data_IF_657748682921
#
_entry.id   IF_657748682921
#
_cell.length_a   1.000
_cell.length_b   1.000
_cell.length_c   1.000
_cell.angle_alpha   90.00
_cell.angle_beta   90.00
_cell.angle_gamma   90.00
#
_symmetry.space_group_name_H-M   'P 1'
#
loop_
_entity.id
_entity.type
_entity.pdbx_description
1 polymer ?
#
# COMPACT_ATOMS: atom_id res chain seq x y z
N UNK A 1 8.97 -26.57 -6.44
CA UNK A 1 10.05 -25.89 -6.99
C UNK A 1 9.81 -25.37 -8.54
N UNK A 2 9.06 -26.11 -9.35
CA UNK A 2 8.60 -25.13 -10.50
C UNK A 2 7.36 -24.46 -10.31
N UNK A 3 6.90 -24.61 -9.60
CA UNK A 3 5.90 -23.63 -8.92
C UNK A 3 6.64 -22.43 -8.80
N UNK A 4 7.44 -22.16 -8.05
CA UNK A 4 8.33 -21.10 -7.32
C UNK A 4 9.17 -20.56 -8.76
N UNK A 5 9.44 -21.36 -9.30
CA UNK A 5 10.43 -20.57 -10.43
C UNK A 5 10.08 -20.51 -11.33
N UNK A 6 8.78 -21.31 -11.83
CA UNK A 6 7.56 -20.25 -12.54
C UNK A 6 6.89 -18.92 -12.18
N UNK A 7 6.68 -19.27 -10.88
CA UNK A 7 6.75 -17.91 -9.76
C UNK A 7 7.96 -16.84 -9.70
N UNK A 8 8.97 -17.13 -9.66
CA UNK A 8 10.13 -16.20 -9.64
C UNK A 8 10.78 -15.96 -10.60
N UNK A 9 10.43 -16.40 -12.04
CA UNK A 9 10.76 -15.87 -13.11
C UNK A 9 9.23 -15.26 -13.73
N UNK A 10 8.64 -16.26 -13.93
CA UNK A 10 7.44 -15.06 -14.22
C UNK A 10 7.36 -13.87 -13.18
N UNK A 11 7.65 -13.76 -11.73
CA UNK A 11 7.56 -12.47 -10.64
C UNK A 11 9.38 -12.08 -11.35
N UNK A 12 10.31 -12.50 -11.36
CA UNK A 12 10.95 -11.76 -11.75
C UNK A 12 12.02 -10.91 -13.27
N UNK A 13 10.19 -11.26 -14.03
CA UNK A 13 10.61 -10.80 -15.93
C UNK A 13 8.71 -10.18 -15.28
N UNK A 14 7.70 -10.45 -14.51
CA UNK A 14 6.71 -9.88 -15.07
C UNK A 14 5.80 -10.01 -13.51
N UNK A 15 5.78 -10.57 -12.81
CA UNK A 15 4.74 -10.87 -11.57
C UNK A 15 5.29 -9.98 -10.32
N UNK A 16 5.82 -8.06 -10.73
CA UNK A 16 5.45 -7.95 -9.93
C UNK A 16 3.67 -7.49 -9.63
N UNK A 17 2.70 -8.36 -10.32
CA UNK A 17 1.56 -9.07 -9.70
C UNK A 17 1.59 -9.95 -9.29
N UNK A 18 1.12 -10.05 -7.66
CA UNK A 18 1.10 -11.12 -7.16
C UNK A 18 -0.80 -11.87 -7.47
N UNK A 19 -0.55 -12.76 -7.98
CA UNK A 19 -2.15 -13.57 -8.59
C UNK A 19 -2.19 -13.58 -6.85
N UNK A 20 -3.62 -12.75 -6.63
CA UNK A 20 -3.71 -13.22 -5.11
C UNK A 20 -4.47 -14.38 -4.80
N UNK A 21 -3.94 -15.58 -5.10
CA UNK A 21 -5.02 -17.04 -4.89
C UNK A 21 -4.53 -17.09 -2.93
N UNK A 22 -4.10 -16.40 -2.64
CA UNK A 22 -4.14 -15.92 -1.19
C UNK A 22 -5.60 -15.88 -0.44
N UNK A 23 -5.91 -16.42 0.99
CA UNK A 23 -6.90 -15.61 1.74
C UNK A 23 -6.57 -14.64 2.02
N UNK A 24 -8.07 -13.42 1.66
CA UNK A 24 -7.78 -12.12 2.31
C UNK A 24 -7.62 -11.74 3.26
N UNK A 25 -6.73 -11.12 4.21
CA UNK A 25 -6.84 -10.70 5.42
C UNK A 25 -7.48 -8.96 5.66
N UNK A 26 -8.19 -8.59 6.47
CA UNK A 26 -8.81 -7.52 6.45
C UNK A 26 -8.52 -6.71 8.31
N UNK A 27 -8.28 -5.30 7.70
CA UNK A 27 -7.71 -4.63 9.26
C UNK A 27 -8.83 -3.68 9.09
N UNK A 28 -9.55 -3.53 10.48
CA UNK A 28 -10.44 -2.45 10.18
C UNK A 28 -9.56 -1.59 11.32
N UNK A 29 -9.73 -0.12 11.31
CA UNK A 29 -10.10 0.48 12.06
C UNK A 29 -11.16 1.53 12.45
N UNK A 30 -11.28 2.34 13.82
CA UNK A 30 -12.03 3.49 14.13
C UNK A 30 -11.56 4.80 14.45
N UNK A 31 -11.46 5.54 14.62
CA UNK A 31 -10.53 6.86 15.47
C UNK A 31 -11.48 7.78 15.59
N UNK A 32 -11.69 8.54 16.55
CA UNK A 32 -12.51 9.41 16.76
C UNK A 32 -11.74 10.42 17.92
N UNK A 33 -11.16 11.66 17.01
CA UNK A 33 -10.24 12.75 18.26
C UNK A 33 -11.23 13.84 18.99
N UNK A 34 -11.02 14.20 19.84
CA UNK A 34 -11.62 15.01 20.39
C UNK A 34 -10.94 15.98 20.44
N UNK A 35 -12.21 17.14 20.89
CA UNK A 35 -11.36 18.96 20.79
C UNK A 35 -10.27 19.49 21.52
N UNK A 36 -9.91 18.32 22.60
CA UNK A 36 -8.82 18.74 23.35
C UNK A 36 -7.95 17.48 23.16
N UNK A 37 -7.65 16.58 22.00
CA UNK A 37 -7.21 16.07 21.56
C UNK A 37 -7.19 14.75 22.03
N UNK A 38 -7.76 13.94 23.09
CA UNK A 38 -8.25 13.11 23.67
C UNK A 38 -8.17 12.09 22.69
N UNK A 39 -8.20 10.80 22.47
CA UNK A 39 -8.87 10.05 21.39
C UNK A 39 -9.42 8.94 21.33
N UNK A 40 -10.19 8.54 21.11
CA UNK A 40 -11.19 6.86 21.05
C UNK A 40 -10.52 6.11 20.03
N UNK A 41 -9.62 4.95 19.78
CA UNK A 41 -9.42 4.22 19.23
C UNK A 41 -10.14 2.44 19.13
N UNK A 42 -10.70 2.14 17.93
CA UNK A 42 -11.41 0.52 18.22
C UNK A 42 -10.51 -0.20 16.94
N UNK A 43 -10.47 -1.31 17.00
CA UNK A 43 -9.04 -1.79 15.48
C UNK A 43 -9.83 -3.64 15.58
N UNK A 44 -10.01 -3.84 14.33
CA UNK A 44 -10.23 -5.62 14.17
C UNK A 44 -9.13 -5.92 13.12
N UNK A 45 -8.46 -6.79 13.14
CA UNK A 45 -7.02 -7.05 12.69
C UNK A 45 -7.24 -8.86 13.01
N UNK A 46 -6.25 -9.60 12.20
CA UNK A 46 -6.32 -10.81 11.84
C UNK A 46 -4.96 -11.18 13.30
N UNK A 47 -5.35 -11.95 13.94
CA UNK A 47 -4.45 -12.11 15.51
C UNK A 47 -2.92 -12.51 14.98
N UNK A 48 -2.67 -13.22 14.15
CA UNK A 48 -1.17 -13.47 13.78
C UNK A 48 -0.58 -11.90 13.14
N UNK A 49 -1.12 -10.90 13.19
CA UNK A 49 -0.70 -9.72 12.84
C UNK A 49 -0.53 -8.42 13.48
N UNK A 50 -0.84 -8.96 14.96
CA UNK A 50 -0.34 -8.30 16.32
C UNK A 50 0.95 -8.34 16.13
N UNK A 51 2.07 -6.95 16.33
CA UNK A 51 2.94 -6.47 16.67
C UNK A 51 3.91 -7.05 17.83
N UNK A 52 4.77 -7.69 18.32
CA UNK A 52 5.76 -7.62 19.38
C UNK A 52 5.23 -7.08 20.55
N UNK A 53 5.11 -5.50 20.15
CA UNK A 53 4.76 -4.56 21.09
C UNK A 53 3.38 -4.27 21.30
N UNK A 54 2.38 -5.25 20.95
CA UNK A 54 0.88 -5.02 20.93
C UNK A 54 0.80 -5.32 22.44
N UNK A 55 0.30 -4.23 23.68
CA UNK A 55 0.20 -4.78 24.80
C UNK A 55 -1.08 -4.55 25.45
N UNK A 56 -1.94 -5.34 25.76
CA UNK A 56 -3.52 -6.05 25.55
C UNK A 56 -3.60 -4.94 27.07
N UNK A 57 -3.04 -4.94 27.70
CA UNK A 57 -2.93 -4.02 29.17
C UNK A 57 -2.85 -2.73 28.76
N UNK A 58 -2.90 -2.03 27.68
CA UNK A 58 -2.93 -0.49 27.20
C UNK A 58 -4.18 -0.40 26.56
N UNK A 59 -4.90 -1.17 26.25
CA UNK A 59 -6.11 -1.09 25.77
C UNK A 59 -7.36 -1.17 26.75
N UNK A 60 -8.49 -0.50 27.19
CA UNK A 60 -9.63 -0.66 27.80
C UNK A 60 -10.26 -2.21 27.89
N UNK A 61 -10.43 -2.59 26.39
CA UNK A 61 -10.58 -4.08 26.42
C UNK A 61 -10.06 -4.69 24.49
N UNK A 62 -9.66 -5.80 25.46
CA UNK A 62 -9.59 -6.89 24.09
C UNK A 62 -10.24 -8.24 24.14
N UNK A 63 -10.07 -8.39 22.38
CA UNK A 63 -11.41 -9.87 22.61
C UNK A 63 -11.45 -10.49 21.51
N UNK A 64 -11.20 -11.45 21.51
CA UNK A 64 -11.43 -12.10 19.88
C UNK A 64 -12.65 -12.15 19.09
N UNK A 65 -12.48 -11.94 17.69
CA UNK A 65 -13.70 -11.80 16.64
C UNK A 65 -13.83 -12.73 15.63
N UNK A 66 -15.06 -13.16 14.72
CA UNK A 66 -15.12 -13.62 13.83
C UNK A 66 -14.34 -13.33 12.65
N UNK A 67 -13.47 -13.49 11.76
CA UNK A 67 -12.98 -12.97 10.35
C UNK A 67 -13.84 -12.15 9.81
N UNK A 68 -13.35 -11.10 9.28
CA UNK A 68 -14.00 -10.36 8.63
C UNK A 68 -13.84 -11.18 7.13
N UNK A 69 -14.90 -10.99 6.05
CA UNK A 69 -15.09 -11.22 4.92
C UNK A 69 -15.22 -10.07 4.02
N UNK A 70 -14.72 -8.95 4.35
CA UNK A 70 -14.58 -8.24 2.99
C UNK A 70 -15.92 -6.81 2.77
N UNK A 71 -17.16 -8.11 2.53
CA UNK A 71 -18.00 -7.37 2.31
C UNK A 71 -19.11 -6.27 3.13
N UNK A 72 -20.46 -6.83 3.42
CA UNK A 72 -21.17 -6.43 4.18
C UNK A 72 -20.34 -6.47 6.11
N UNK A 73 -19.87 -7.36 6.45
CA UNK A 73 -19.30 -7.46 7.87
C UNK A 73 -18.35 -6.80 8.26
N UNK A 74 -18.05 -5.48 7.99
CA UNK A 74 -17.12 -4.60 8.59
C UNK A 74 -18.05 -3.89 9.31
N UNK A 75 -17.69 -3.99 10.68
CA UNK A 75 -18.18 -2.68 11.59
C UNK A 75 -17.98 -1.32 10.81
N UNK A 76 -19.35 -0.72 11.14
CA UNK A 76 -19.48 0.70 10.57
C UNK A 76 -18.67 1.87 11.66
N UNK A 77 -18.41 1.09 13.06
CA UNK A 77 -18.27 2.36 14.17
C UNK A 77 -18.07 1.62 15.25
N UNK A 78 -17.05 1.98 16.38
CA UNK A 78 -16.88 1.77 17.29
C UNK A 78 -18.16 0.48 18.26
N UNK A 79 -18.88 1.50 18.24
CA UNK A 79 -20.50 0.82 18.76
C UNK A 79 -20.92 -0.14 18.51
N UNK A 80 -20.61 -0.88 17.42
CA UNK A 80 -21.08 -1.92 16.40
C UNK A 80 -20.22 -3.15 17.14
N UNK A 81 -19.14 -3.10 17.61
CA UNK A 81 -18.23 -4.29 18.37
C UNK A 81 -18.84 -4.44 19.75
N UNK A 82 -19.49 -5.00 19.75
CA UNK A 82 -19.99 -5.66 21.27
C UNK A 82 -18.73 -6.74 21.56
N UNK A 83 -18.16 -6.77 22.68
CA UNK A 83 -17.61 -7.45 23.59
C UNK A 83 -18.26 -8.66 23.52
N UNK A 84 -17.86 -9.84 22.89
CA UNK A 84 -18.51 -10.96 23.21
C UNK A 84 -18.30 -11.67 24.75
N UNK A 85 -19.21 -12.19 25.29
CA UNK A 85 -20.15 -12.68 26.54
C UNK A 85 -18.06 -14.06 26.85
N UNK A 86 -17.51 -14.17 26.28
CA UNK A 86 -16.05 -14.88 26.47
C UNK A 86 -15.06 -14.52 25.29
N UNK A 87 -14.09 -13.92 25.41
CA UNK A 87 -12.85 -14.04 24.33
C UNK A 87 -12.80 -15.98 24.19
N UNK A 88 -12.71 -16.35 22.90
CA UNK A 88 -12.07 -17.57 22.80
C UNK A 88 -11.10 -17.78 22.13
N UNK A 89 -10.26 -18.24 23.05
CA UNK A 89 -8.42 -18.51 22.63
C UNK A 89 -7.74 -18.62 21.41
N UNK A 90 -9.17 -19.13 20.26
CA UNK A 90 -8.88 -19.71 19.34
C UNK A 90 -9.69 -18.87 18.19
N UNK A 91 -10.44 -17.38 18.50
CA UNK A 91 -10.83 -16.10 17.88
C UNK A 91 -9.60 -15.92 16.58
N UNK A 92 -9.42 -16.08 15.06
CA UNK A 92 -8.42 -15.53 14.11
C UNK A 92 -8.40 -14.57 14.49
N UNK A 93 -9.05 -13.40 14.89
CA UNK A 93 -8.51 -11.88 14.81
C UNK A 93 -9.17 -11.44 16.09
N UNK A 94 -8.64 -10.23 16.72
CA UNK A 94 -8.94 -9.68 17.94
C UNK A 94 -9.34 -8.64 17.83
N UNK A 95 -10.04 -7.54 18.50
CA UNK A 95 -10.51 -6.73 18.58
C UNK A 95 -9.94 -6.39 19.89
N UNK A 96 -9.55 -4.98 19.47
CA UNK A 96 -9.42 -3.63 20.84
C UNK A 96 -9.83 -2.41 20.58
N UNK A 97 -10.18 -2.28 21.70
CA UNK A 97 -10.69 -0.71 22.37
C UNK A 97 -9.80 -0.17 23.18
N UNK A 98 -10.37 1.52 23.02
CA UNK A 98 -8.65 2.11 24.13
C UNK A 98 -9.45 3.60 23.90
N UNK A 99 -9.19 4.45 25.13
CA UNK A 99 -9.29 5.73 24.99
C UNK A 99 -7.39 6.43 25.09
N UNK A 100 -7.45 7.28 24.62
CA UNK A 100 -5.87 7.35 25.18
C UNK A 100 -5.92 9.05 24.95
N UNK A 101 -4.59 9.68 25.97
CA UNK A 101 -5.00 11.14 26.48
C UNK A 101 -4.30 12.17 24.89
N UNK A 102 -3.27 11.56 24.06
CA UNK A 102 -2.99 11.48 22.54
C UNK A 102 -3.15 10.52 21.55
N UNK A 103 -3.08 11.06 20.41
CA UNK A 103 -2.94 10.13 19.41
C UNK A 103 -1.45 9.62 19.33
N UNK A 104 0.09 10.01 19.87
CA UNK A 104 0.72 9.28 20.12
C UNK A 104 1.03 8.11 21.38
N UNK A 105 -0.03 8.26 22.22
CA UNK A 105 -0.03 7.23 23.22
C UNK A 105 -1.20 6.02 22.56
N UNK A 106 -1.53 5.93 21.89
CA UNK A 106 -2.09 4.56 20.79
C UNK A 106 -1.48 3.53 20.58
N UNK A 107 -1.16 2.34 21.52
CA UNK A 107 -0.42 1.18 21.08
C UNK A 107 0.01 1.29 19.47
N UNK A 108 1.11 0.80 19.06
CA UNK A 108 1.25 0.03 18.02
C UNK A 108 0.87 -1.32 17.73
N UNK A 109 -0.24 -1.29 16.86
CA UNK A 109 -0.73 -2.88 16.67
C UNK A 109 -0.48 -3.50 15.08
N UNK A 110 0.13 -2.63 14.65
CA UNK A 110 0.38 -3.39 13.04
C UNK A 110 1.70 -3.11 13.21
N UNK A 111 1.92 -4.19 12.51
CA UNK A 111 3.65 -4.05 11.80
C UNK A 111 3.24 -5.81 11.07
N UNK A 112 3.94 -4.66 9.69
CA UNK A 112 4.52 -6.06 8.31
C UNK A 112 6.08 -6.58 8.94
N UNK A 113 5.85 -7.74 9.53
CA UNK A 113 7.33 -7.99 9.54
C UNK A 113 8.13 -8.75 8.08
N UNK A 114 9.23 -8.20 7.61
CA UNK A 114 10.05 -8.16 6.63
C UNK A 114 10.25 -9.87 6.52
N UNK A 115 10.54 -10.20 5.68
CA UNK A 115 11.18 -11.36 5.48
C UNK A 115 12.23 -11.66 6.46
N UNK A 116 12.83 -13.25 7.15
CA UNK A 116 14.02 -12.84 7.81
C UNK A 116 15.01 -12.28 7.02
N UNK A 117 16.44 -11.65 7.58
CA UNK A 117 17.49 -10.94 7.16
C UNK A 117 17.21 -10.00 6.17
N UNK A 118 16.06 -9.33 6.33
CA UNK A 118 15.74 -7.59 5.66
C UNK A 118 15.30 -6.93 7.04
N UNK A 119 16.17 -5.90 7.12
CA UNK A 119 16.18 -4.98 8.66
C UNK A 119 14.90 -4.01 7.66
N UNK A 120 14.62 -2.97 8.96
CA UNK A 120 13.58 -2.47 8.93
C UNK A 120 12.30 -3.02 9.05
N UNK A 121 10.97 -1.70 9.42
CA UNK A 121 9.76 -2.63 9.62
C UNK A 121 8.56 -2.02 9.20
N UNK A 122 7.47 -1.91 8.75
CA UNK A 122 6.46 -1.27 7.76
C UNK A 122 5.16 -1.44 9.37
N UNK A 123 5.18 -0.18 9.49
CA UNK A 123 4.71 0.19 10.83
C UNK A 123 3.16 1.30 10.36
N UNK A 124 2.28 1.04 11.35
CA UNK A 124 1.40 2.64 11.45
C UNK A 124 2.28 3.88 12.01
N UNK A 125 2.37 4.89 11.41
CA UNK A 125 2.69 5.92 11.85
C UNK A 125 1.88 6.99 12.35
N UNK A 126 1.55 7.53 13.33
CA UNK A 126 0.99 8.69 13.63
C UNK A 126 1.00 9.85 14.11
N UNK A 127 0.81 10.78 13.37
CA UNK A 127 0.65 12.17 14.33
C UNK A 127 -0.23 13.22 14.16
N UNK A 128 -0.25 13.83 15.15
CA UNK A 128 -1.67 14.73 15.27
C UNK A 128 -1.12 16.17 15.68
N UNK A 129 -1.59 17.04 15.35
CA UNK A 129 -1.47 18.52 15.53
C UNK A 129 -2.54 19.22 15.85
N UNK A 130 -2.14 20.19 17.20
CA UNK A 130 -3.84 21.05 17.58
C UNK A 130 -3.04 22.59 17.27
N UNK A 131 -3.55 23.20 16.46
CA UNK A 131 -3.12 24.62 16.55
C UNK A 131 -4.29 26.07 16.82
N UNK A 132 -4.25 26.81 18.07
CA UNK A 132 -5.37 26.85 18.55
C UNK A 132 -4.54 28.69 17.94
N UNK A 133 -5.77 29.42 17.35
CA UNK A 133 -6.09 30.86 16.77
C UNK A 133 -6.78 31.33 17.14
N UNK A 134 -7.15 31.48 18.85
CA UNK A 134 -8.15 32.01 19.42
C UNK A 134 -9.38 31.77 19.53
N UNK A 135 -10.04 32.48 18.28
CA UNK A 135 -11.19 32.22 17.89
C UNK A 135 -11.87 30.39 17.00
N UNK A 136 -11.02 29.72 17.04
CA UNK A 136 -11.06 28.46 16.37
C UNK A 136 -9.18 27.79 16.46
N UNK A 137 -9.92 26.21 16.10
CA UNK A 137 -9.13 25.44 16.49
C UNK A 137 -8.49 24.62 15.16
N UNK A 138 -7.63 24.73 15.02
CA UNK A 138 -7.27 23.91 13.10
C UNK A 138 -6.73 22.21 14.39
N UNK A 139 -7.20 21.30 13.52
CA UNK A 139 -6.61 20.32 13.85
C UNK A 139 -6.34 19.00 12.87
N UNK A 140 -5.08 19.26 12.61
CA UNK A 140 -4.20 17.82 11.55
C UNK A 140 -3.75 16.48 11.88
N UNK A 141 -4.47 15.74 11.50
CA UNK A 141 -4.06 14.23 11.81
C UNK A 141 -3.30 13.42 10.49
N UNK A 142 -2.62 13.30 10.64
CA UNK A 142 -2.01 12.10 9.55
C UNK A 142 -1.76 10.30 9.97
N UNK A 143 -2.10 9.53 9.99
CA UNK A 143 -1.53 8.12 9.28
C UNK A 143 -1.27 7.56 8.73
N UNK A 144 0.15 7.01 8.35
CA UNK A 144 0.58 6.24 7.48
C UNK A 144 0.76 5.03 7.64
N UNK A 145 0.45 4.24 6.42
CA UNK A 145 0.91 2.92 6.48
C UNK A 145 2.45 2.40 5.84
N UNK A 146 3.49 2.84 6.30
CA UNK A 146 5.11 2.70 5.83
C UNK A 146 5.56 1.17 4.93
N UNK A 147 6.21 1.44 4.19
CA UNK A 147 7.00 0.36 4.18
C UNK A 147 8.48 0.09 3.95
N UNK A 148 9.22 -0.57 4.20
CA UNK A 148 10.67 -1.33 4.60
C UNK A 148 11.32 -0.59 3.31
N UNK A 149 10.68 -0.43 1.89
CA UNK A 149 11.55 -0.15 0.72
C UNK A 149 12.10 1.64 0.40
N UNK A 150 13.35 1.54 0.50
CA UNK A 150 14.04 2.60 -0.03
C UNK A 150 14.25 2.60 -1.47
N UNK A 151 14.14 3.60 -1.70
CA UNK A 151 14.54 3.87 -3.57
C UNK A 151 15.99 3.25 -4.42
N UNK A 152 17.07 3.83 -3.20
CA UNK A 152 18.24 3.42 -3.46
C UNK A 152 18.34 1.89 -3.04
N UNK A 153 17.59 1.53 -2.23
CA UNK A 153 17.68 -0.04 -1.86
C UNK A 153 17.34 -0.94 -2.86
N UNK A 154 15.91 -0.54 -3.26
CA UNK A 154 15.48 -1.17 -4.55
C UNK A 154 16.08 -1.34 -5.70
N UNK A 155 16.69 -0.22 -6.51
CA UNK A 155 17.57 -0.42 -7.11
C UNK A 155 18.57 -1.37 -7.47
N UNK A 156 19.08 -1.51 -5.86
CA UNK A 156 19.99 -2.05 -5.97
C UNK A 156 19.86 -4.06 -5.66
N UNK A 157 18.27 -4.06 -5.10
CA UNK A 157 17.97 -5.25 -4.56
C UNK A 157 17.55 -5.88 -6.24
N UNK A 158 16.81 -4.70 -7.18
CA UNK A 158 16.56 -5.51 -8.14
C UNK A 158 17.11 -6.44 -9.05
N UNK A 159 18.73 -5.61 -9.45
CA UNK A 159 20.12 -6.20 -9.88
C UNK A 159 20.30 -7.39 -9.43
N UNK A 160 20.51 -7.12 -8.53
CA UNK A 160 20.54 -8.81 -7.17
C UNK A 160 19.87 -9.90 -7.43
N UNK A 161 18.61 -9.41 -7.89
CA UNK A 161 17.83 -10.30 -7.71
C UNK A 161 17.42 -11.14 -9.15
N UNK A 162 18.37 -10.36 -9.77
CA UNK A 162 17.82 -10.92 -11.47
C UNK A 162 18.86 -11.44 -11.66
N UNK A 163 19.99 -11.05 -11.15
CA UNK A 163 21.07 -12.02 -11.14
C UNK A 163 21.17 -13.34 -10.29
N UNK A 164 20.79 -13.36 -8.92
CA UNK A 164 20.47 -14.67 -8.36
C UNK A 164 19.60 -15.43 -9.54
N UNK A 165 18.44 -15.12 -9.83
CA UNK A 165 17.53 -16.16 -10.75
C UNK A 165 17.49 -16.33 -11.57
N UNK A 166 18.69 -16.02 -12.45
CA UNK A 166 19.09 -16.00 -14.18
C UNK A 166 20.72 -16.38 -13.81
N UNK A 167 21.13 -16.64 -12.71
CA UNK A 167 22.65 -17.39 -12.47
C UNK A 167 21.85 -18.89 -12.27
N UNK A 168 20.78 -19.23 -11.15
CA UNK A 168 20.04 -20.71 -10.65
C UNK A 168 19.42 -20.91 -11.99
N UNK A 169 18.27 -20.06 -12.50
CA UNK A 169 17.91 -20.83 -13.59
C UNK A 169 19.08 -21.14 -14.99
N UNK A 170 19.78 -21.01 -15.26
CA UNK A 170 21.18 -21.27 -16.18
C UNK A 170 21.45 -22.61 -15.44
N UNK A 171 22.41 -22.76 -14.00
CA UNK A 171 22.71 -23.93 -13.85
C UNK A 171 21.94 -24.84 -13.24
N UNK A 172 20.23 -24.67 -13.04
CA UNK A 172 19.08 -24.99 -13.05
C UNK A 172 18.94 -26.20 -14.39
N UNK A 173 18.81 -25.19 -15.83
CA UNK A 173 18.46 -25.71 -16.78
C UNK A 173 19.43 -26.90 -17.27
N UNK A 174 20.91 -26.42 -17.30
CA UNK A 174 22.01 -27.62 -17.54
C UNK A 174 21.79 -29.19 -16.70
N UNK A 175 21.81 -28.94 -15.60
CA UNK A 175 21.17 -30.13 -14.66
C UNK A 175 20.09 -31.06 -15.32
N UNK A 176 18.67 -30.41 -15.85
CA UNK A 176 17.27 -30.79 -15.95
C UNK A 176 17.63 -31.28 -17.54
N UNK A 177 18.37 -30.23 -18.44
CA UNK A 177 18.41 -30.82 -19.96
C UNK A 177 19.68 -31.31 -20.19
N UNK A 178 20.26 -31.95 -20.16
CA UNK A 178 22.13 -31.82 -20.19
C UNK A 178 21.92 -32.19 -21.84
N UNK A 179 21.17 -32.69 -22.32
CA UNK A 179 20.83 -32.84 -23.86
C UNK A 179 20.69 -31.42 -24.66
N UNK A 180 20.33 -30.02 -23.92
CA UNK A 180 20.11 -28.63 -24.51
C UNK A 180 21.26 -27.88 -24.12
N UNK A 181 21.39 -26.99 -25.23
CA UNK A 181 22.26 -26.31 -25.06
C UNK A 181 21.03 -24.19 -24.75
N UNK A 182 21.31 -24.32 -23.25
CA UNK A 182 20.41 -23.15 -23.06
C UNK A 182 21.35 -22.08 -22.72
N UNK A 183 22.45 -21.86 -23.22
CA UNK A 183 23.31 -20.83 -23.10
C UNK A 183 22.85 -19.65 -24.34
N UNK A 184 22.22 -19.50 -25.17
CA UNK A 184 21.81 -18.51 -26.10
C UNK A 184 20.59 -17.53 -25.56
N UNK A 185 19.20 -19.00 -25.04
CA UNK A 185 18.18 -18.23 -24.04
C UNK A 185 18.77 -17.46 -22.78
N UNK A 186 19.75 -18.24 -22.16
CA UNK A 186 20.17 -17.23 -21.18
C UNK A 186 20.87 -16.06 -21.31
N UNK A 187 21.79 -15.87 -22.46
CA UNK A 187 22.12 -14.56 -22.75
C UNK A 187 21.03 -13.49 -23.38
N UNK A 188 20.16 -14.00 -24.03
CA UNK A 188 19.00 -13.64 -24.24
C UNK A 188 18.45 -12.59 -22.80
N UNK A 189 18.07 -13.70 -22.07
CA UNK A 189 17.71 -13.30 -20.46
C UNK A 189 18.57 -12.23 -19.75
N UNK A 190 19.64 -12.63 -19.80
CA UNK A 190 20.58 -11.48 -19.13
C UNK A 190 20.85 -10.06 -19.91
N UNK A 191 20.83 -10.29 -20.86
CA UNK A 191 20.33 -8.88 -22.28
C UNK A 191 19.22 -8.12 -21.46
N UNK A 192 18.46 -8.54 -22.38
CA UNK A 192 17.03 -8.32 -22.72
C UNK A 192 16.12 -8.48 -21.89
N UNK A 193 16.02 -9.82 -20.91
CA UNK A 193 15.22 -10.22 -19.83
C UNK A 193 15.39 -9.24 -18.57
N UNK A 194 16.48 -8.55 -17.91
CA UNK A 194 16.91 -7.52 -17.63
C UNK A 194 16.44 -6.24 -17.64
N UNK A 195 16.94 -6.08 -18.97
CA UNK A 195 16.56 -4.69 -19.23
C UNK A 195 14.79 -4.84 -19.09
N UNK A 196 14.11 -5.50 -19.49
CA UNK A 196 12.90 -5.57 -19.47
C UNK A 196 12.24 -5.50 -17.60
N UNK A 197 12.76 -6.41 -17.30
CA UNK A 197 12.67 -6.29 -15.50
C UNK A 197 12.95 -4.90 -14.98
N UNK A 198 14.02 -4.07 -15.16
CA UNK A 198 14.20 -2.73 -14.90
C UNK A 198 13.19 -1.79 -15.29
N UNK A 199 12.24 -1.80 -16.64
CA UNK A 199 11.47 -1.00 -17.17
C UNK A 199 10.60 -1.43 -16.36
N UNK A 200 10.15 -2.59 -15.90
CA UNK A 200 8.63 -2.79 -15.41
C UNK A 200 8.16 -2.29 -14.15
N UNK A 201 10.02 -1.94 -13.44
CA UNK A 201 10.38 -1.95 -11.95
C UNK A 201 9.94 -0.66 -11.82
N UNK A 202 10.78 0.29 -12.83
CA UNK A 202 10.62 1.77 -12.99
C UNK A 202 9.72 2.08 -13.07
N UNK A 203 8.35 1.74 -14.09
CA UNK A 203 7.14 2.23 -14.37
C UNK A 203 6.46 1.88 -13.19
N UNK A 204 6.79 1.04 -12.01
CA UNK A 204 5.72 0.88 -10.94
C UNK A 204 6.41 2.14 -10.01
N UNK A 205 7.62 2.21 -9.99
CA UNK A 205 7.85 3.33 -9.12
C UNK A 205 7.73 4.75 -9.42
N UNK A 206 7.47 4.58 -10.86
CA UNK A 206 6.67 6.22 -11.42
C UNK A 206 5.40 6.42 -11.41
N UNK A 207 4.98 5.47 -11.62
CA UNK A 207 3.14 5.70 -11.27
C UNK A 207 2.80 5.58 -9.79
N UNK A 208 3.61 5.38 -9.04
CA UNK A 208 3.73 5.14 -7.40
C UNK A 208 4.07 6.36 -7.04
N UNK A 209 4.99 7.46 -7.82
CA UNK A 209 5.43 8.41 -6.84
C UNK A 209 4.97 9.78 -7.77
N UNK A 210 3.73 9.67 -8.99
CA UNK A 210 2.66 10.26 -9.06
C UNK A 210 1.34 9.97 -9.05
N UNK A 211 0.96 9.22 -7.84
CA UNK A 211 -0.16 9.05 -7.18
C UNK A 211 -1.02 8.45 -7.83
N UNK A 212 -0.66 7.69 -9.43
CA UNK A 212 -1.22 7.08 -10.25
C UNK A 212 -1.91 6.27 -10.25
N UNK A 213 -2.93 5.86 -10.86
CA UNK A 213 -3.85 4.83 -10.51
C UNK A 213 -3.21 3.06 -11.19
N UNK A 214 -3.64 2.00 -10.61
CA UNK A 214 -3.59 0.61 -11.24
C UNK A 214 -3.08 0.25 -12.11
N UNK A 215 -4.28 0.95 -12.61
CA UNK A 215 -4.55 0.95 -14.33
C UNK A 215 -3.82 2.02 -15.49
N UNK A 216 -3.17 3.06 -14.86
CA UNK A 216 -2.21 3.84 -15.03
C UNK A 216 -0.82 2.95 -15.40
N UNK A 217 -0.06 1.99 -14.37
CA UNK A 217 0.65 1.66 -14.44
C UNK A 217 0.47 -0.01 -15.50
N UNK A 218 -0.41 -0.53 -15.63
CA UNK A 218 -1.01 -1.56 -16.22
C UNK A 218 -0.99 -1.10 -17.87
N UNK A 219 -1.13 0.11 -18.26
CA UNK A 219 -1.76 0.51 -19.63
C UNK A 219 0.49 0.89 -19.85
N UNK A 220 1.21 1.30 -18.91
CA UNK A 220 2.65 1.66 -19.29
C UNK A 220 3.60 0.10 -19.24
N UNK A 221 2.90 -1.16 -18.47
CA UNK A 221 3.05 -2.47 -18.59
C UNK A 221 2.84 -2.98 -19.89
N UNK A 222 1.56 -3.08 -20.84
CA UNK A 222 1.14 -3.41 -21.59
C UNK A 222 2.42 -2.98 -22.87
N UNK A 223 2.79 -1.93 -22.37
CA UNK A 223 3.52 -1.16 -23.58
C UNK A 223 5.34 -1.42 -23.51
N UNK A 224 5.47 -2.04 -22.01
CA UNK A 224 7.00 -2.11 -21.90
C UNK A 224 6.70 -3.59 -22.69
N UNK A 225 5.86 -4.47 -22.49
CA UNK A 225 5.90 -6.06 -22.61
C UNK A 225 6.09 -5.80 -24.65
N UNK A 226 5.18 -5.15 -24.57
CA UNK A 226 5.01 -5.31 -26.38
C UNK A 226 6.10 -5.04 -27.12
N UNK A 227 6.91 -3.74 -26.34
CA UNK A 227 8.46 -3.87 -26.47
C UNK A 227 9.56 -4.73 -27.09
N UNK A 228 9.43 -5.56 -25.46
CA UNK A 228 10.01 -6.63 -25.33
C UNK A 228 9.35 -8.08 -25.99
N UNK A 229 8.73 -7.75 -26.99
CA UNK A 229 7.91 -9.02 -27.84
C UNK A 229 6.36 -9.42 -27.17
N UNK A 230 6.43 -9.36 -25.94
CA UNK A 230 5.09 -9.82 -25.51
C UNK A 230 3.82 -8.87 -25.96
N UNK A 231 3.24 -9.07 -26.72
CA UNK A 231 2.00 -8.39 -27.30
C UNK A 231 0.54 -8.63 -26.30
N UNK A 232 0.56 -7.61 -25.60
CA UNK A 232 -1.05 -7.77 -24.28
C UNK A 232 -1.78 -7.17 -25.18
N UNK A 233 -1.97 -6.30 -26.14
CA UNK A 233 -3.05 -5.15 -27.02
C UNK A 233 -4.37 -6.36 -27.28
N UNK A 234 -4.11 -7.27 -27.87
CA UNK A 234 -5.46 -7.75 -28.03
C UNK A 234 -6.32 -8.52 -27.27
N UNK A 235 -7.31 -8.21 -27.02
CA UNK A 235 -8.57 -8.92 -26.06
C UNK A 235 -8.41 -10.71 -26.28
N UNK A 236 -8.54 -11.29 -25.22
CA UNK A 236 -8.45 -12.28 -25.18
C UNK A 236 -9.36 -13.56 -25.73
N UNK A 237 -8.99 -14.02 -26.80
CA UNK A 237 -10.22 -15.37 -27.54
C UNK A 237 -11.03 -15.54 -26.20
N UNK A 238 -12.66 -15.59 -25.85
CA UNK A 238 -13.58 -15.78 -25.07
C UNK A 238 -13.61 -16.97 -25.53
N UNK A 239 -13.47 -17.65 -26.31
CA UNK A 239 -13.75 -19.41 -26.44
C UNK A 239 -12.34 -19.95 -25.80
N UNK A 240 -11.33 -19.53 -25.49
CA UNK A 240 -10.29 -20.45 -24.88
C UNK A 240 -10.12 -19.65 -23.26
N UNK A 241 -11.06 -18.85 -22.54
CA UNK A 241 -10.90 -18.67 -21.28
C UNK A 241 -11.68 -19.65 -20.56
N UNK A 242 -10.94 -20.42 -19.66
CA UNK A 242 -11.42 -21.37 -19.27
C UNK A 242 -12.55 -20.98 -18.22
N UNK A 243 -12.38 -19.85 -17.56
CA UNK A 243 -12.95 -18.46 -16.82
C UNK A 243 -13.69 -17.75 -17.51
N UNK A 244 -15.07 -17.76 -17.62
CA UNK A 244 -15.51 -16.35 -18.94
C UNK A 244 -15.38 -15.33 -17.81
N UNK A 245 -14.58 -13.89 -18.40
CA UNK A 245 -15.20 -12.81 -17.40
C UNK A 245 -16.79 -12.77 -17.18
N UNK A 246 -16.51 -12.32 -15.76
CA UNK A 246 -18.21 -11.76 -15.39
C UNK A 246 -18.25 -10.91 -16.19
N UNK A 247 -19.71 -10.42 -16.58
CA UNK A 247 -20.14 -8.80 -17.31
C UNK A 247 -19.68 -7.69 -16.49
N UNK A 248 -18.75 -6.73 -16.95
CA UNK A 248 -18.53 -5.92 -16.40
C UNK A 248 -17.17 -5.76 -15.81
N UNK A 249 -16.33 -6.63 -15.49
CA UNK A 249 -14.86 -6.89 -14.43
C UNK A 249 -14.38 -6.48 -16.00
N UNK A 250 -13.23 -5.45 -15.96
CA UNK A 250 -12.23 -5.67 -16.96
C UNK A 250 -11.37 -6.95 -17.01
N UNK A 251 -10.63 -6.86 -17.91
CA UNK A 251 -9.64 -8.36 -17.10
C UNK A 251 -8.05 -7.55 -16.60
N UNK A 252 -7.44 -8.12 -15.93
CA UNK A 252 -6.50 -8.09 -15.46
C UNK A 252 -5.53 -7.80 -16.19
N UNK A 253 -4.33 -7.10 -15.93
CA UNK A 253 -2.84 -7.38 -16.68
C UNK A 253 -2.52 -8.98 -16.23
N UNK A 254 -2.78 -9.71 -15.37
CA UNK A 254 -2.35 -10.83 -14.65
C UNK A 254 -3.07 -11.75 -15.78
N UNK A 255 -3.96 -11.30 -15.50
CA UNK A 255 -4.84 -12.48 -16.41
C UNK A 255 -4.19 -12.75 -18.66
N UNK A 256 -3.95 -11.61 -18.60
CA UNK A 256 -3.42 -11.75 -20.23
C UNK A 256 -1.97 -11.75 -20.56
N UNK A 257 -1.24 -11.73 -19.46
CA UNK A 257 -0.17 -12.09 -19.45
C UNK A 257 -0.14 -13.97 -18.93
N UNK A 258 -0.87 -14.47 -18.18
CA UNK A 258 -0.88 -15.52 -17.94
C UNK A 258 -1.73 -16.38 -19.53
N UNK A 259 -2.18 -16.01 -20.78
CA UNK A 259 -3.20 -16.38 -21.55
C UNK A 259 -1.92 -16.40 -22.92
N UNK A 260 -0.76 -15.29 -22.84
CA UNK A 260 -0.13 -15.15 -24.36
C UNK A 260 1.44 -15.09 -23.50
N UNK A 261 1.45 -15.74 -22.08
CA UNK A 261 2.84 -15.89 -21.92
C UNK A 261 3.76 -16.88 -22.43
N UNK A 262 2.87 -17.90 -22.60
CA UNK A 262 3.59 -19.62 -22.84
C UNK A 262 4.03 -19.37 -24.40
N UNK A 263 2.47 -18.85 -25.28
CA UNK A 263 2.77 -18.37 -26.82
C UNK A 263 4.44 -17.57 -26.83
N UNK A 264 4.50 -16.66 -26.05
CA UNK A 264 5.46 -16.16 -26.07
C UNK A 264 6.95 -16.77 -25.86
N UNK A 265 6.96 -17.32 -24.32
CA UNK A 265 8.12 -18.48 -23.74
C UNK A 265 8.59 -19.23 -25.32
N UNK A 266 7.12 -20.22 -25.85
CA UNK A 266 7.57 -21.01 -26.92
C UNK A 266 8.60 -20.81 -28.31
N UNK A 267 8.04 -19.28 -28.64
CA UNK A 267 8.51 -18.34 -29.41
C UNK A 267 9.98 -18.60 -29.30
N UNK A 268 10.33 -18.08 -27.95
CA UNK A 268 11.61 -17.95 -27.00
C UNK A 268 12.61 -19.09 -27.33
N UNK A 269 11.87 -20.04 -26.83
CA UNK A 269 12.58 -21.36 -26.74
C UNK A 269 12.99 -21.54 -28.01
N UNK A 270 11.70 -22.03 -29.39
CA UNK A 270 12.25 -22.57 -30.87
C UNK A 270 13.38 -21.73 -31.11
N UNK A 271 13.36 -20.18 -31.08
CA UNK A 271 14.57 -19.50 -31.24
C UNK A 271 15.60 -19.39 -30.87
N UNK A 272 15.89 -19.40 -29.53
CA UNK A 272 17.38 -20.09 -28.67
C UNK A 272 17.66 -20.72 -28.64
N UNK A 273 16.67 -21.83 -27.80
CA UNK A 273 17.53 -23.55 -27.25
C UNK A 273 17.84 -24.58 -28.69
N UNK A 274 19.08 -24.96 -28.36
CA UNK A 274 20.09 -25.49 -29.07
C UNK A 274 19.92 -27.45 -28.17
N UNK A 275 20.18 -27.82 -29.22
CA UNK A 275 21.00 -29.19 -29.00
C UNK A 275 22.40 -29.06 -28.83
N UNK A 276 23.34 -29.92 -27.69
CA UNK A 276 24.44 -29.77 -27.58
C UNK A 276 25.43 -29.66 -28.90
N UNK A 277 25.06 -29.99 -30.19
CA UNK A 277 25.72 -29.94 -31.43
C UNK A 277 25.33 -28.68 -31.63
N UNK A 278 24.47 -27.67 -31.66
CA UNK A 278 24.31 -26.06 -31.98
C UNK A 278 22.87 -26.55 -33.01
N UNK A 279 22.11 -27.74 -33.35
CA UNK A 279 21.43 -27.25 -34.19
C UNK A 279 19.96 -27.51 -33.27
N UNK A 280 18.72 -26.81 -34.29
CA UNK A 280 17.63 -26.48 -33.55
C UNK A 280 17.07 -27.79 -33.06
N UNK A 281 16.68 -27.62 -32.08
CA UNK A 281 15.66 -28.18 -31.34
C UNK A 281 14.20 -28.87 -32.15
N UNK A 282 13.81 -30.10 -32.09
CA UNK A 282 12.65 -30.04 -32.91
C UNK A 282 11.50 -30.00 -31.62
N UNK A 283 10.27 -29.70 -32.40
CA UNK A 283 8.76 -29.06 -31.54
C UNK A 283 8.37 -29.22 -30.61
N UNK A 284 8.47 -30.66 -31.11
CA UNK A 284 8.09 -31.99 -29.79
C UNK A 284 9.42 -31.98 -28.76
N UNK A 285 10.35 -31.58 -28.96
CA UNK A 285 11.18 -31.62 -27.44
C UNK A 285 10.74 -30.43 -27.01
N UNK A 286 10.67 -29.02 -27.82
CA UNK A 286 10.43 -28.08 -27.24
C UNK A 286 8.74 -27.97 -26.47
N UNK A 287 8.15 -28.82 -27.12
CA UNK A 287 6.95 -28.85 -26.41
C UNK A 287 7.26 -29.78 -25.15
N UNK A 288 7.95 -30.71 -24.90
CA UNK A 288 8.16 -31.32 -23.69
C UNK A 288 9.14 -30.37 -22.78
N UNK A 289 9.89 -29.61 -23.33
CA UNK A 289 10.67 -29.19 -22.65
C UNK A 289 9.21 -27.85 -21.51
N UNK A 290 8.41 -27.41 -22.76
CA UNK A 290 7.73 -26.45 -21.82
C UNK A 290 6.80 -27.20 -20.97
N UNK A 291 6.02 -28.64 -21.53
CA UNK A 291 5.20 -28.85 -20.58
C UNK A 291 5.94 -29.61 -19.07
N UNK A 292 7.01 -29.67 -19.00
CA UNK A 292 8.00 -30.39 -17.91
C UNK A 292 7.76 -28.93 -17.11
N UNK A 293 7.88 -27.39 -17.34
CA UNK A 293 7.56 -26.42 -16.58
C UNK A 293 6.60 -25.96 -16.27
N UNK A 294 5.76 -25.81 -17.42
CA UNK A 294 4.37 -24.72 -17.73
C UNK A 294 3.19 -26.08 -17.81
N UNK A 295 2.96 -27.34 -18.31
CA UNK A 295 1.83 -27.96 -17.99
C UNK A 295 1.24 -28.62 -16.96
N UNK A 296 -0.02 -28.49 -17.22
CA UNK A 296 -1.01 -29.68 -16.20
C UNK A 296 -1.44 -30.67 -15.79
N UNK A 297 -0.83 -31.48 -17.13
CA UNK A 297 -1.35 -33.01 -17.26
C UNK A 297 -0.28 -33.88 -15.94
N UNK A 298 -0.93 -34.70 -16.34
CA UNK A 298 -0.56 -36.14 -15.69
C UNK A 298 0.68 -36.60 -15.40
N UNK A 299 1.18 -36.24 -16.66
CA UNK A 299 2.40 -36.43 -17.63
C UNK A 299 3.46 -35.16 -17.23
N UNK A 300 2.93 -33.96 -17.03
CA UNK A 300 3.62 -33.00 -16.27
C UNK A 300 4.08 -33.47 -14.84
N UNK A 301 3.22 -33.86 -14.11
CA UNK A 301 3.07 -33.99 -12.58
C UNK A 301 4.19 -34.93 -11.88
N UNK A 302 4.52 -35.95 -12.85
CA UNK A 302 5.77 -37.18 -12.76
C UNK A 302 7.05 -36.30 -13.47
N UNK A 303 6.93 -35.30 -14.69
CA UNK A 303 8.29 -34.59 -14.82
C UNK A 303 8.35 -33.17 -13.92
N UNK A 304 7.44 -33.06 -13.52
CA UNK A 304 7.56 -31.98 -12.07
C UNK A 304 7.92 -32.18 -11.07
N UNK A 305 7.26 -33.68 -10.63
CA UNK A 305 8.13 -34.23 -9.34
C UNK A 305 9.72 -34.68 -9.34
N UNK A 306 9.92 -35.13 -10.84
CA UNK A 306 11.64 -35.05 -11.31
C UNK A 306 12.43 -33.97 -10.51
N UNK A 307 12.07 -32.69 -11.26
CA UNK A 307 12.51 -31.55 -11.59
C UNK A 307 12.63 -30.56 -10.81
N UNK A 308 11.79 -30.71 -9.31
CA UNK A 308 11.35 -30.07 -8.13
C UNK A 308 12.66 -30.67 -6.88
N UNK A 309 12.50 -32.51 -7.38
CA UNK A 309 13.90 -33.13 -6.86
C UNK A 309 15.04 -32.79 -7.60
N UNK A 310 15.26 -32.66 -8.51
CA UNK A 310 16.93 -32.08 -8.94
C UNK A 310 17.11 -30.31 -8.33
N UNK A 311 15.76 -29.69 -8.49
CA UNK A 311 15.76 -28.49 -7.85
C UNK A 311 16.25 -28.42 -6.74
N UNK A 312 15.88 -29.22 -5.45
CA UNK A 312 16.22 -29.41 -4.00
C UNK A 312 17.55 -30.03 -4.15
N UNK A 313 17.97 -30.75 -4.64
CA UNK A 313 19.23 -31.36 -4.82
C UNK A 313 20.06 -30.11 -5.10
N UNK A 314 20.05 -29.70 -6.24
CA UNK A 314 21.10 -28.00 -6.52
C UNK A 314 20.58 -27.30 -5.11
N UNK A 315 19.63 -26.79 -5.10
CA UNK A 315 19.54 -25.96 -3.96
C UNK A 315 20.26 -26.31 -2.36
N UNK A 316 20.05 -27.62 -2.46
CA UNK A 316 21.04 -27.81 -1.18
C UNK A 316 22.22 -28.18 -1.20
N UNK A 317 23.16 -28.79 -2.39
CA UNK A 317 24.21 -28.39 -2.66
C UNK A 317 25.09 -27.03 -2.87
N UNK A 318 24.32 -26.18 -3.79
CA UNK A 318 24.26 -24.67 -4.07
C UNK A 318 24.11 -23.82 -2.71
N UNK A 319 23.14 -23.51 -1.62
CA UNK A 319 22.89 -23.03 -0.54
C UNK A 319 23.30 -23.95 0.61
N UNK A 320 23.34 -25.48 0.83
CA UNK A 320 23.50 -25.97 1.92
C UNK A 320 22.15 -26.49 2.24
N UNK A 321 20.57 -25.83 2.29
CA UNK A 321 19.26 -26.19 2.90
C UNK A 321 18.33 -25.30 1.78
N UNK A 322 17.13 -25.52 1.55
CA UNK A 322 16.04 -24.63 0.64
C UNK A 322 15.48 -23.36 1.84
N UNK A 323 15.68 -23.70 2.97
CA UNK A 323 15.16 -22.48 3.89
C UNK A 323 16.31 -20.94 3.33
N UNK A 324 17.84 -21.64 3.17
CA UNK A 324 19.01 -20.44 3.01
C UNK A 324 18.39 -19.58 1.54
N UNK A 325 18.18 -20.22 0.93
CA UNK A 325 18.07 -19.91 -0.48
C UNK A 325 16.64 -19.37 -0.66
N UNK A 326 15.69 -19.53 0.05
CA UNK A 326 14.09 -19.31 0.06
C UNK A 326 14.27 -17.67 0.89
N UNK A 327 15.05 -17.75 1.85
CA UNK A 327 15.09 -16.54 2.74
C UNK A 327 16.10 -15.42 1.67
N UNK A 328 17.21 -15.31 1.13
CA UNK A 328 17.66 -14.98 0.27
C UNK A 328 16.60 -14.59 -1.30
N UNK A 329 16.13 -15.35 -1.25
CA UNK A 329 15.17 -15.00 -2.81
C UNK A 329 14.00 -14.29 -1.86
N UNK A 330 13.01 -14.03 -1.21
CA UNK A 330 12.38 -13.64 -0.72
C UNK A 330 12.73 -12.05 0.11
N UNK A 331 14.07 -12.17 0.91
CA UNK A 331 14.69 -10.68 1.10
C UNK A 331 14.80 -9.79 -0.15
N UNK A 332 15.04 -10.43 -1.32
CA UNK A 332 15.30 -9.02 -2.34
C UNK A 332 13.99 -9.53 -2.89
N UNK A 333 13.20 -9.70 -2.98
CA UNK A 333 11.50 -9.57 -3.58
C UNK A 333 11.20 -8.66 -2.78
N UNK A 334 11.40 -8.69 -1.30
CA UNK A 334 10.22 -7.79 -0.38
C UNK A 334 11.30 -6.21 -0.39
N UNK A 335 12.20 -6.27 -1.16
CA UNK A 335 13.30 -5.33 -0.84
C UNK A 335 12.97 -4.79 -2.33
N UNK A 336 12.45 -4.98 -3.56
CA UNK A 336 11.89 -4.97 -5.20
C UNK A 336 10.66 -4.39 -5.03
N UNK A 337 9.81 -5.39 -4.61
CA UNK A 337 8.37 -4.77 -4.11
C UNK A 337 7.95 -4.68 -2.75
N UNK A 338 8.44 -4.35 -2.15
CA UNK A 338 7.87 -4.06 -0.68
C UNK A 338 7.34 -5.25 0.24
N UNK A 339 7.20 -5.05 1.47
CA UNK A 339 6.83 -6.37 2.06
C UNK A 339 5.69 -6.56 2.21
N UNK A 340 5.18 -5.37 1.69
CA UNK A 340 3.15 -5.50 1.41
C UNK A 340 2.90 -6.55 0.15
N UNK A 341 3.75 -6.38 -0.68
CA UNK A 341 3.59 -7.41 -1.96
C UNK A 341 4.38 -8.54 -1.49
N UNK A 342 5.18 -8.84 -1.05
CA UNK A 342 6.46 -9.98 -1.19
C UNK A 342 5.70 -11.05 -0.49
N UNK A 343 4.77 -10.59 0.39
CA UNK A 343 3.63 -11.91 0.70
C UNK A 343 2.72 -12.00 0.33
N UNK A 344 2.57 -12.94 -0.62
CA UNK A 344 1.30 -13.26 -1.57
C UNK A 344 -0.37 -13.46 -1.45
N UNK A 345 -0.54 -12.10 -0.50
CA UNK A 345 -1.82 -12.43 0.26
C UNK A 345 -2.55 -10.81 -0.37
N UNK A 346 -4.05 -11.05 -0.23
CA UNK A 346 -4.38 -9.52 -0.06
C UNK A 346 -4.73 -9.50 1.21
N UNK A 347 -3.91 -8.00 1.77
CA UNK A 347 -4.82 -7.36 2.83
C UNK A 347 -5.29 -6.34 2.46
N UNK A 348 -6.68 -5.97 2.89
CA UNK A 348 -7.20 -4.56 2.90
C UNK A 348 -7.58 -4.35 3.93
N UNK A 349 -7.77 -2.70 3.85
CA UNK A 349 -7.25 -1.92 5.17
C UNK A 349 -8.74 -1.12 4.60
N UNK A 350 -9.87 -1.34 6.10
CA UNK A 350 -10.78 0.09 6.02
C UNK A 350 -10.83 0.57 7.27
N UNK A 351 -10.58 2.47 7.23
CA UNK A 351 -9.50 3.22 8.14
C UNK A 351 -10.74 4.22 8.38
N UNK A 352 -11.19 4.48 9.67
CA UNK A 352 -12.41 5.62 9.41
C UNK A 352 -12.00 6.69 10.67
N UNK A 353 -11.84 7.64 10.57
CA UNK A 353 -11.32 9.28 11.41
C UNK A 353 -12.58 10.20 11.44
N UNK A 354 -13.20 10.30 12.72
CA UNK A 354 -13.87 11.55 13.13
C UNK A 354 -13.03 12.71 13.91
N UNK A 355 -12.89 14.05 13.54
CA UNK A 355 -12.25 14.90 13.57
C UNK A 355 -13.00 15.83 14.54
N UNK A 356 -12.34 16.61 15.40
CA UNK A 356 -13.86 17.71 15.70
C UNK A 356 -13.59 18.96 15.12
N UNK A 357 -14.98 19.29 14.62
CA UNK A 357 -15.36 20.77 14.06
C UNK A 357 -15.21 20.08 12.30
N UNK A 358 -15.21 20.44 11.31
CA UNK A 358 -15.57 20.27 9.90
C UNK A 358 -14.45 20.23 9.25
N UNK A 359 -14.19 18.81 8.40
CA UNK A 359 -12.95 18.53 7.69
C UNK A 359 -13.56 19.48 6.96
N UNK A 360 -12.06 19.97 6.59
CA UNK A 360 -11.66 21.13 5.47
C UNK A 360 -10.55 20.55 4.42
N UNK A 361 -10.12 19.25 4.77
CA UNK A 361 -9.55 18.68 3.71
C UNK A 361 -9.21 17.16 4.08
N UNK A 362 -9.48 15.74 3.16
CA UNK A 362 -8.93 14.56 3.37
C UNK A 362 -8.07 13.75 1.96
N UNK A 363 -7.42 13.43 2.41
CA UNK A 363 -7.08 12.37 1.32
C UNK A 363 -8.12 10.97 1.18
N UNK A 364 -9.16 10.74 2.53
CA UNK A 364 -9.74 9.69 2.21
C UNK A 364 -11.40 9.84 1.38
N UNK A 365 -12.19 9.43 1.43
CA UNK A 365 -13.42 9.89 0.90
C UNK A 365 -14.78 10.76 2.65
N UNK A 366 -15.06 11.70 2.06
CA UNK A 366 -15.73 12.21 3.30
C UNK A 366 -17.21 10.91 2.93
N UNK A 367 -17.43 11.07 4.30
CA UNK A 367 -18.64 10.44 4.96
C UNK A 367 -19.80 11.43 5.38
N UNK A 368 -19.23 12.09 6.00
CA UNK A 368 -19.99 13.02 6.07
C UNK A 368 -19.40 14.71 6.82
N UNK A 369 -19.78 15.88 7.51
CA UNK A 369 -18.75 16.60 7.73
C UNK A 369 -17.53 16.86 8.65
N UNK A 370 -17.70 15.91 9.71
CA UNK A 370 -17.20 15.07 10.72
C UNK A 370 -16.30 14.13 10.22
N UNK A 371 -16.39 12.92 9.56
CA UNK A 371 -16.02 11.80 9.12
C UNK A 371 -15.20 11.82 7.82
N UNK A 372 -13.70 10.56 7.67
CA UNK A 372 -13.56 10.24 6.68
C UNK A 372 -13.35 8.88 6.63
N UNK A 373 -13.49 8.10 5.05
CA UNK A 373 -13.17 6.93 5.52
C UNK A 373 -11.70 6.74 4.38
N UNK A 374 -10.80 5.63 4.49
CA UNK A 374 -10.48 5.26 4.08
C UNK A 374 -10.25 3.90 3.41
N UNK A 375 -10.56 3.34 2.01
CA UNK A 375 -10.45 1.67 1.93
C UNK A 375 -9.07 1.62 0.88
N UNK A 376 -8.19 1.10 1.05
CA UNK A 376 -6.74 0.35 0.07
C UNK A 376 -6.21 -0.82 0.32
N UNK A 377 -5.65 -1.09 -0.51
CA UNK A 377 -5.00 -2.63 -0.21
C UNK A 377 -3.05 -2.04 0.34
N UNK A 378 -2.80 -2.82 1.27
CA UNK A 378 -1.33 -3.09 1.80
C UNK A 378 -0.75 -2.52 0.38
N UNK A 379 -0.77 -2.73 -0.47
CA UNK A 379 0.28 -2.83 -1.93
C UNK A 379 0.36 -1.48 -2.45
N UNK A 380 -1.13 -0.72 -2.31
CA UNK A 380 -1.26 0.77 -2.58
C UNK A 380 -0.11 1.59 -1.56
N UNK A 381 0.65 1.08 -0.24
CA UNK A 381 1.63 1.62 0.38
C UNK A 381 2.75 1.47 -0.25
N UNK A 382 3.64 0.93 -1.08
CA UNK A 382 3.88 0.70 -1.59
C UNK A 382 4.75 1.54 -3.07
N UNK A 383 5.81 2.12 -3.03
CA UNK A 383 6.81 1.85 -2.25
C UNK A 383 6.96 2.79 -1.00
N UNK A 384 6.29 4.23 -1.45
CA UNK A 384 6.27 5.24 -0.33
C UNK A 384 5.21 5.58 0.88
N UNK A 385 4.91 4.29 0.85
CA UNK A 385 3.74 4.69 2.01
C UNK A 385 2.28 5.14 1.47
N UNK A 386 1.61 4.44 2.43
CA UNK A 386 -0.20 5.14 2.28
C UNK A 386 -0.40 6.30 3.06
N UNK A 387 -0.82 7.34 2.51
CA UNK A 387 -0.91 8.67 3.66
C UNK A 387 -2.21 8.76 3.85
N UNK A 388 -2.93 8.48 5.06
CA UNK A 388 -4.32 8.76 5.53
C UNK A 388 -4.64 10.30 6.18
N UNK A 389 -4.93 10.85 5.60
CA UNK A 389 -4.74 12.42 6.53
C UNK A 389 -5.95 13.61 6.47
N UNK A 390 -6.02 14.29 7.74
CA UNK A 390 -7.85 15.00 7.50
C UNK A 390 -7.36 16.04 8.59
N UNK A 391 -7.73 17.24 7.86
CA UNK A 391 -7.51 18.63 8.72
C UNK A 391 -8.99 18.70 8.84
N UNK A 392 -8.99 19.46 10.02
CA UNK A 392 -10.49 19.92 10.17
C UNK A 392 -10.32 21.15 10.84
N UNK A 393 -11.38 22.57 10.88
CA UNK A 393 -11.65 23.43 11.61
C UNK A 393 -12.78 23.55 13.03
N UNK A 394 -12.56 24.06 13.94
CA UNK A 394 -13.49 23.44 14.97
C UNK A 394 -13.76 25.01 15.55
N UNK A 395 -14.74 26.06 15.72
CA UNK A 395 -14.87 27.28 15.82
C UNK A 395 -15.24 27.49 17.64
N UNK A 396 -14.11 28.05 18.10
CA UNK A 396 -13.79 28.31 19.64
C UNK A 396 -15.21 29.03 19.77
N UNK A 397 -16.48 28.55 20.14
CA UNK A 397 -17.80 29.08 20.66
C UNK A 397 -17.69 30.13 22.12
N UNK A 398 -16.82 29.44 23.04
CA UNK A 398 -16.87 30.22 23.72
C UNK A 398 -16.03 31.51 23.85
N UNK A 399 -14.73 31.44 23.08
CA UNK A 399 -13.73 32.64 22.95
C UNK A 399 -14.12 33.73 22.13
N UNK A 400 -15.37 33.13 20.96
CA UNK A 400 -16.01 34.01 20.19
C UNK A 400 -17.11 34.73 21.11
N UNK A 401 -17.47 34.61 21.91
CA UNK A 401 -19.08 35.04 22.77
C UNK A 401 -17.83 36.00 23.91
N UNK A 402 -17.01 35.37 24.43
CA UNK A 402 -15.94 36.18 25.34
C UNK A 402 -15.76 37.53 24.37
N UNK A 403 -15.02 37.54 23.20
CA UNK A 403 -14.01 38.57 22.34
C UNK A 403 -15.22 39.51 22.03
N UNK A 404 -16.31 38.41 20.82
CA UNK A 404 -17.11 39.35 19.89
C UNK A 404 -18.83 39.55 20.81
N UNK A 405 -18.83 38.56 21.81
CA UNK A 405 -20.17 39.12 22.16
C UNK A 405 -21.08 38.04 21.88
N UNK A 406 -20.86 37.38 20.62
CA UNK A 406 -21.53 36.39 19.93
C UNK A 406 -20.68 35.86 19.17
N UNK A 407 -21.05 34.49 18.57
CA UNK A 407 -21.09 33.51 17.46
C UNK A 407 -20.84 34.31 16.21
N UNK A 408 -19.74 34.38 15.58
CA UNK A 408 -19.79 35.11 14.47
C UNK A 408 -19.69 34.34 13.19
N UNK A 409 -18.35 33.06 13.69
CA UNK A 409 -17.95 31.94 12.82
C UNK A 409 -18.61 31.00 13.06
N UNK A 410 -19.33 30.60 12.45
CA UNK A 410 -19.79 29.86 12.87
C UNK A 410 -19.81 28.41 11.56
N UNK A 411 -19.95 28.85 10.68
CA UNK A 411 -20.09 28.24 9.82
C UNK A 411 -18.62 27.32 8.87
N UNK A 412 -18.32 26.51 8.35
CA UNK A 412 -16.79 26.00 7.41
C UNK A 412 -16.43 27.25 6.37
N UNK A 413 -17.23 27.36 5.51
CA UNK A 413 -16.68 28.65 4.86
C UNK A 413 -15.94 29.65 5.34
N UNK A 414 -16.90 30.75 6.73
CA UNK A 414 -15.99 31.40 7.48
C UNK A 414 -15.03 30.94 7.50
N UNK A 415 -14.46 29.52 8.81
CA UNK A 415 -13.44 29.75 9.44
C UNK A 415 -12.52 28.90 8.06
N UNK A 416 -12.60 28.21 7.23
CA UNK A 416 -11.31 28.29 5.77
C UNK A 416 -10.96 29.47 5.53
N UNK A 417 -11.67 30.50 5.38
CA UNK A 417 -11.51 31.33 4.98
C UNK A 417 -10.54 32.66 5.59
N UNK A 418 -11.40 32.70 7.17
CA UNK A 418 -10.17 33.18 8.27
C UNK A 418 -9.05 32.37 8.38
N UNK A 419 -9.01 30.84 8.19
CA UNK A 419 -7.25 30.34 8.51
C UNK A 419 -6.77 30.93 7.34
N UNK A 420 -7.33 31.13 5.79
CA UNK A 420 -6.63 31.80 4.56
C UNK A 420 -6.01 33.02 5.01
N UNK A 421 -6.49 33.67 5.70
CA UNK A 421 -6.11 35.02 6.13
C UNK A 421 -4.65 34.94 7.25
N UNK A 422 -5.16 34.22 8.04
CA UNK A 422 -3.69 33.65 8.93
C UNK A 422 -2.99 33.31 8.46
N UNK A 423 -2.87 32.38 7.13
CA UNK A 423 -1.85 31.93 6.64
C UNK A 423 -1.37 32.58 6.08
N UNK A 424 -1.74 33.66 5.19
CA UNK A 424 -1.25 34.96 4.58
C UNK A 424 -0.66 36.04 5.86
N UNK A 425 -1.16 35.90 6.87
CA UNK A 425 -0.71 37.06 7.90
C UNK A 425 -0.43 36.30 9.32
N UNK A 426 0.90 35.61 9.79
CA UNK A 426 0.85 35.45 10.87
C UNK A 426 0.38 36.17 12.08
N UNK A 427 0.80 37.40 12.25
CA UNK A 427 0.06 38.28 12.77
C UNK A 427 -0.86 38.71 13.24
N UNK A 428 -1.94 38.13 12.16
CA UNK A 428 -3.47 38.19 12.54
C UNK A 428 -3.91 37.23 13.55
N UNK A 429 -3.46 35.86 13.45
CA UNK A 429 -3.48 34.42 14.40
C UNK A 429 -3.25 35.23 16.04
N UNK A 430 -1.76 35.70 16.14
CA UNK A 430 -1.54 36.17 17.40
C UNK A 430 -2.59 37.71 17.85
N UNK A 431 -3.03 38.84 16.58
CA UNK A 431 -4.22 39.15 17.40
C UNK A 431 -5.44 38.73 17.81
N UNK A 432 -5.83 37.58 17.82
CA UNK A 432 -6.77 37.04 17.69
C UNK A 432 -7.22 36.37 19.25
N UNK A 433 -5.56 35.64 19.35
CA UNK A 433 -5.42 35.19 20.93
C UNK A 433 -5.24 35.87 21.86
N UNK A 434 -4.76 37.22 21.45
CA UNK A 434 -4.48 38.70 22.07
C UNK A 434 -6.37 39.16 22.47
N UNK A 435 -7.01 39.54 21.54
CA UNK A 435 -8.44 39.56 21.38
C UNK A 435 -8.98 38.62 22.43
N UNK A 436 -8.82 37.48 22.24
CA UNK A 436 -9.49 36.40 23.75
C UNK A 436 -9.03 36.31 24.70
N UNK A 437 -7.57 36.47 25.24
CA UNK A 437 -7.19 36.89 26.54
C UNK A 437 -7.45 38.23 27.29
N UNK A 438 -7.73 39.27 26.40
CA UNK A 438 -7.78 40.43 26.48
C UNK A 438 -9.17 40.74 26.87
N UNK A 439 -10.38 39.71 25.80
CA UNK A 439 -11.86 39.56 26.10
C UNK A 439 -12.23 40.91 25.23
N UNK A 440 -11.66 41.63 24.29
CA UNK A 440 -11.83 42.75 23.62
C UNK A 440 -10.74 42.61 22.11
N UNK A 441 -11.93 43.01 21.08
CA UNK A 441 -11.79 43.18 19.56
C UNK A 441 -10.26 44.09 19.85
N UNK A 442 -9.74 45.21 20.05
CA UNK A 442 -9.32 46.09 19.97
C UNK A 442 -7.72 45.58 19.31
N UNK A 443 -7.25 44.58 19.93
CA UNK A 443 -5.67 44.18 19.19
C UNK A 443 -6.28 43.69 17.79
N UNK A 444 -7.05 43.31 17.24
CA UNK A 444 -7.70 43.22 15.97
C UNK A 444 -7.76 44.27 15.08
N UNK A 445 -8.81 45.34 15.68
CA UNK A 445 -8.39 46.49 14.60
C UNK A 445 -7.02 47.07 15.10
N UNK A 446 -6.24 47.14 15.79
CA UNK A 446 -4.88 47.69 15.57
C UNK A 446 -4.23 46.97 14.81
N UNK A 447 -4.34 45.85 14.57
CA UNK A 447 -3.41 44.64 14.27
C UNK A 447 -3.73 45.17 12.54
N UNK A 448 -5.03 45.35 12.20
CA UNK A 448 -5.81 45.19 11.09
C UNK A 448 -5.47 47.02 10.42
N UNK A 449 -4.88 48.20 11.26
CA UNK A 449 -4.96 49.25 10.74
C UNK A 449 -3.53 49.60 10.85
N UNK A 450 -1.97 48.80 11.05
CA UNK A 450 -0.98 49.06 11.67
C UNK A 450 -0.68 48.38 9.85
N UNK A 451 0.55 48.86 9.62
CA UNK A 451 1.69 48.93 8.92
C UNK A 451 2.28 47.12 9.21
N UNK A 452 2.05 47.06 10.31
CA UNK A 452 2.77 45.43 10.05
C UNK A 452 1.28 44.22 9.40
N UNK A 453 0.18 44.63 8.77
CA UNK A 453 -0.92 43.91 8.60
C UNK A 453 -0.39 43.73 6.85
N UNK A 454 -0.18 42.02 6.46
CA UNK A 454 0.33 41.61 5.34
C UNK A 454 -0.92 41.71 4.49
N UNK A 455 -2.08 41.84 5.14
CA UNK A 455 -3.53 41.22 4.31
C UNK A 455 -3.70 42.15 2.91
N UNK A 456 -4.46 42.15 1.86
CA UNK A 456 -4.48 43.29 1.25
C UNK A 456 -5.79 43.76 1.63
N UNK A 457 -6.27 45.16 1.62
CA UNK A 457 -7.29 46.24 1.86
C UNK A 457 -8.60 45.27 1.57
N UNK A 458 -9.33 44.49 0.41
CA UNK A 458 -10.20 43.91 0.43
C UNK A 458 -10.26 43.13 1.75
N UNK A 459 -9.49 42.17 1.96
CA UNK A 459 -9.25 41.03 2.75
C UNK A 459 -9.47 41.21 4.53
N UNK A 460 -8.71 43.03 4.62
CA UNK A 460 -8.72 43.67 5.83
C UNK A 460 -10.28 43.45 6.11
N UNK A 461 -10.95 44.26 5.06
CA UNK A 461 -12.44 44.87 4.98
C UNK A 461 -13.27 43.42 5.74
N UNK A 462 -12.92 41.97 4.83
CA UNK A 462 -13.80 40.76 5.06
C UNK A 462 -13.25 40.53 6.29
N UNK A 463 -12.55 40.52 7.15
CA UNK A 463 -12.05 40.49 8.26
C UNK A 463 -12.87 41.20 9.24
N UNK A 464 -12.84 42.57 9.05
CA UNK A 464 -13.13 43.62 9.76
C UNK A 464 -15.27 42.88 10.11
N UNK A 465 -15.37 42.58 8.65
CA UNK A 465 -16.88 42.43 8.54
C UNK A 465 -17.36 41.30 9.91
N UNK A 466 -16.80 40.47 9.90
CA UNK A 466 -16.68 39.07 10.29
C UNK A 466 -16.45 38.78 11.99
N UNK A 467 -15.94 40.16 12.02
CA UNK A 467 -15.58 40.71 14.09
C UNK A 467 -16.64 41.37 14.09
N UNK A 468 -17.06 42.11 13.31
CA UNK A 468 -17.97 43.25 13.51
C UNK A 468 -17.48 44.26 13.73
N UNK A 469 -16.48 44.63 13.67
CA UNK A 469 -15.80 45.95 13.35
C UNK A 469 -16.02 47.04 12.40
N UNK A 470 -17.36 47.52 12.52
CA UNK A 470 -17.55 48.13 11.02
C UNK A 470 -17.97 49.50 12.00
#
# INVERSE_FOLDING_TARGET
>A
MIGIARRAWAAAVLGCLPVAAGCAEYYWADTTIHSDGCVERAIVQPRSSLTAGFDERKWDAVFGTRKLDGGLSWPRSRTELSAPSAPTPNSEYVAALGEFPTVADIPSHFEAKPPEGVEGRAELVRTYDRRDFGLFVEHVWMEKLTDIVELGDLLRARRELAHLVIEDGERFARIAFPDVDAGPLMKWVRDEGVAWFDELVDAMVETASQSESMEAFERRAVAICARHGLDLSDPPNPEKTENPIEPGKSESLGDRIDQRFEVFLRAKCVDLLRDTNGNRLSDARIDAILDEFVGDTERAAESKSRLESLGDAYIIERYGNREVYERRLHGLLARVVGVHNARLGLRLFRYSVTMPGWIVSTTGVLVDDHQSVFVFRANDAYPFGHVMACRSLEPDIESQAKCLGTVRIADRASLTRLKEFCDNDPGLAESFRTAVRDGALRPIAEHLAGDACALPTRSQDEVRRMMGLE
#
